data_IF_140084858781
#
_entry.id   IF_140084858781
#
_cell.length_a   1.000
_cell.length_b   1.000
_cell.length_c   1.000
_cell.angle_alpha   90.00
_cell.angle_beta   90.00
_cell.angle_gamma   90.00
#
_symmetry.space_group_name_H-M   'P 1'
#
loop_
_entity.id
_entity.type
_entity.pdbx_description
1 polymer ?
#
# COMPACT_ATOMS: atom_id res chain seq x y z
N UNK A 1 5.70 10.70 -13.48
CA UNK A 1 5.04 9.91 -11.63
C UNK A 1 4.56 8.91 -11.46
N UNK A 2 5.11 8.18 -10.41
CA UNK A 2 4.06 7.12 -9.70
C UNK A 2 3.79 7.21 -9.04
N UNK A 3 2.51 7.00 -9.12
CA UNK A 3 1.76 7.13 -7.80
C UNK A 3 0.97 5.79 -7.38
N UNK A 4 1.09 5.57 -6.17
CA UNK A 4 0.31 4.79 -5.76
C UNK A 4 -0.84 5.20 -4.51
N UNK A 5 -2.21 4.93 -5.06
CA UNK A 5 -3.48 5.42 -4.36
C UNK A 5 -3.76 4.07 -3.20
N UNK A 6 -3.53 4.24 -2.13
CA UNK A 6 -4.11 3.14 -1.11
C UNK A 6 -6.08 3.56 -1.23
N UNK A 7 -6.38 2.05 -1.43
CA UNK A 7 -7.57 1.73 -1.35
C UNK A 7 -8.67 3.11 -0.73
N UNK A 8 -8.61 3.27 0.43
CA UNK A 8 -9.32 4.67 0.99
C UNK A 8 -9.46 5.88 0.24
N UNK A 9 -8.06 6.18 -0.98
CA UNK A 9 -8.33 7.14 -1.89
C UNK A 9 -9.39 6.76 -3.48
N UNK A 10 -8.54 5.71 -3.90
CA UNK A 10 -9.25 4.59 -4.67
C UNK A 10 -10.96 4.51 -4.77
N UNK A 11 -11.38 4.22 -3.98
CA UNK A 11 -12.60 4.12 -3.29
C UNK A 11 -13.40 5.02 -3.21
N UNK A 12 -12.82 6.45 -2.98
CA UNK A 12 -13.59 7.63 -2.86
C UNK A 12 -13.49 8.41 -4.20
N UNK A 13 -12.58 7.79 -5.06
CA UNK A 13 -13.03 8.68 -6.44
C UNK A 13 -13.60 7.47 -7.17
N UNK A 14 -13.88 5.95 -6.78
CA UNK A 14 -15.02 5.07 -7.80
C UNK A 14 -16.45 5.66 -6.93
N UNK A 15 -15.83 6.02 -5.61
CA UNK A 15 -17.48 6.66 -5.40
C UNK A 15 -18.41 7.87 -5.64
N UNK A 16 -17.20 8.84 -5.67
CA UNK A 16 -16.94 10.05 -6.79
C UNK A 16 -18.21 9.41 -8.09
N UNK A 17 -17.39 8.46 -8.73
CA UNK A 17 -17.33 8.54 -10.63
C UNK A 17 -19.64 7.65 -10.46
N UNK A 18 -19.30 7.03 -8.99
CA UNK A 18 -21.17 6.75 -9.18
C UNK A 18 -21.93 7.83 -8.58
N UNK A 19 -22.06 9.15 -8.66
CA UNK A 19 -22.92 9.90 -8.30
C UNK A 19 -22.72 9.91 -6.57
N UNK A 20 -22.03 9.53 -5.58
CA UNK A 20 -22.30 9.76 -4.67
C UNK A 20 -21.89 10.67 -3.73
N UNK A 21 -22.73 11.78 -2.72
CA UNK A 21 -22.33 12.96 -2.33
C UNK A 21 -20.95 13.00 -1.24
N UNK A 22 -20.15 13.87 -1.26
CA UNK A 22 -19.38 14.17 -0.53
C UNK A 22 -17.79 13.25 -0.81
N UNK A 23 -18.07 13.31 -1.68
CA UNK A 23 -16.79 12.86 -2.88
C UNK A 23 -16.22 13.75 -3.83
N UNK A 24 -16.89 14.71 -3.77
CA UNK A 24 -16.49 15.64 -4.79
C UNK A 24 -15.01 16.08 -4.80
N UNK A 25 -14.13 16.27 -3.75
CA UNK A 25 -12.54 16.63 -4.23
C UNK A 25 -12.15 15.43 -4.34
N UNK A 26 -12.35 14.21 -4.03
CA UNK A 26 -11.71 13.06 -4.88
C UNK A 26 -12.12 13.02 -6.30
N UNK A 27 -13.27 13.64 -6.98
CA UNK A 27 -13.41 13.49 -8.18
C UNK A 27 -12.55 14.71 -9.36
N UNK A 28 -12.29 15.90 -8.53
CA UNK A 28 -11.51 17.22 -8.63
C UNK A 28 -9.77 16.31 -8.63
N UNK A 29 -9.13 15.49 -7.64
CA UNK A 29 -7.93 14.98 -7.46
C UNK A 29 -8.12 14.00 -8.41
N UNK A 30 -8.91 13.28 -8.97
CA UNK A 30 -9.07 11.97 -10.11
C UNK A 30 -8.62 12.61 -11.34
N UNK A 31 -9.61 13.65 -11.74
CA UNK A 31 -9.11 14.90 -12.75
C UNK A 31 -7.70 15.49 -13.10
N UNK A 32 -6.81 15.66 -11.89
CA UNK A 32 -6.02 16.43 -11.55
C UNK A 32 -4.57 15.11 -11.59
N UNK A 33 -5.05 14.15 -11.06
CA UNK A 33 -3.90 12.68 -11.56
C UNK A 33 -4.04 12.13 -13.04
N UNK A 34 -5.04 12.34 -14.10
CA UNK A 34 -5.23 11.67 -14.78
C UNK A 34 -4.26 12.46 -16.39
N UNK A 35 -3.57 11.93 -16.94
CA UNK A 35 -2.38 11.97 -17.67
C UNK A 35 -1.12 12.99 -17.15
N UNK A 36 -1.02 12.67 -15.87
CA UNK A 36 -0.19 13.39 -15.30
C UNK A 36 1.04 12.33 -14.40
N UNK A 37 0.26 11.66 -13.74
CA UNK A 37 0.76 10.16 -13.44
C UNK A 37 0.04 9.11 -13.71
N UNK A 38 1.21 7.78 -12.91
CA UNK A 38 0.79 6.48 -13.21
C UNK A 38 -0.01 5.82 -12.17
N UNK A 39 -0.74 5.30 -12.31
CA UNK A 39 -1.75 4.93 -10.55
C UNK A 39 -1.67 3.59 -11.08
N UNK A 40 -0.82 2.47 -11.19
CA UNK A 40 -1.72 0.96 -10.71
C UNK A 40 -2.45 0.71 -10.04
N UNK A 41 -2.97 0.11 -10.39
CA UNK A 41 -3.70 -1.02 -9.20
C UNK A 41 -2.84 -2.11 -8.46
N UNK A 42 -3.47 -2.92 -7.13
CA UNK A 42 -2.64 -3.86 -7.18
C UNK A 42 -3.25 -5.16 -6.85
N UNK A 43 -2.70 -6.16 -6.65
CA UNK A 43 -2.95 -7.53 -5.94
C UNK A 43 -3.93 -7.06 -4.47
N UNK A 44 -3.13 -5.79 -3.71
CA UNK A 44 -3.80 -5.35 -2.51
C UNK A 44 -5.25 -4.90 -2.32
N UNK A 45 -5.47 -4.01 -3.57
CA UNK A 45 -6.98 -3.46 -4.06
C UNK A 45 -7.72 -4.92 -4.35
N UNK A 46 -7.56 -5.85 -5.06
CA UNK A 46 -8.26 -6.61 -4.89
C UNK A 46 -8.67 -7.22 -4.12
N UNK A 47 -7.22 -7.62 -3.02
CA UNK A 47 -8.00 -8.52 -1.81
C UNK A 47 -8.62 -7.98 -1.12
N UNK A 48 -8.92 -6.11 -0.80
CA UNK A 48 -9.76 -5.47 -0.09
C UNK A 48 -11.04 -4.95 -0.62
N UNK A 49 -11.22 -5.27 -2.07
CA UNK A 49 -12.34 -4.71 -2.79
C UNK A 49 -13.48 -5.95 -2.81
N UNK A 50 -12.38 -7.19 -2.80
CA UNK A 50 -13.31 -8.76 -2.83
C UNK A 50 -13.51 -9.29 -1.20
N UNK A 51 -12.39 -9.38 -0.61
CA UNK A 51 -12.25 -9.87 0.78
C UNK A 51 -12.25 -8.93 2.07
N UNK A 52 -13.21 -7.86 2.01
CA UNK A 52 -13.08 -6.76 3.14
C UNK A 52 -12.94 -7.16 4.09
N UNK A 53 -11.96 -6.43 5.02
CA UNK A 53 -11.95 -6.69 6.61
C UNK A 53 -12.67 -5.66 7.57
N UNK A 54 -13.18 -4.68 6.68
CA UNK A 54 -14.16 -4.46 7.58
C UNK A 54 -15.52 -4.23 6.50
N UNK A 55 -16.64 -3.60 7.20
CA UNK A 55 -18.11 -3.26 6.72
C UNK A 55 -18.82 -4.86 6.49
N UNK A 56 -19.55 -4.62 6.31
CA UNK A 56 -20.76 -6.01 5.72
C UNK A 56 -20.60 -6.49 4.64
N UNK A 57 -19.93 -7.69 4.76
CA UNK A 57 -19.33 -9.10 3.26
C UNK A 57 -20.60 -8.69 2.25
N UNK A 58 -21.51 -8.43 2.10
CA UNK A 58 -22.52 -8.20 1.27
C UNK A 58 -22.34 -7.52 0.75
N UNK A 59 -21.89 -5.95 0.47
CA UNK A 59 -20.68 -5.06 -0.28
C UNK A 59 -19.95 -5.30 -1.05
N UNK A 60 -19.17 -6.29 -0.55
CA UNK A 60 -18.12 -7.31 -1.52
C UNK A 60 -18.34 -6.50 -2.44
N UNK A 61 -17.06 -6.36 -3.58
CA UNK A 61 -17.16 -6.37 -4.90
C UNK A 61 -18.10 -5.02 -5.26
N UNK A 62 -18.96 -4.29 -4.63
CA UNK A 62 -20.00 -3.24 -5.17
C UNK A 62 -19.00 -1.99 -5.77
N UNK A 63 -18.07 -1.79 -5.80
CA UNK A 63 -17.09 -0.69 -5.94
C UNK A 63 -16.37 -1.86 -7.30
N UNK A 64 -16.05 -2.23 -7.32
CA UNK A 64 -15.30 -2.90 -8.20
C UNK A 64 -15.59 -2.39 -9.95
N UNK A 65 -16.90 -2.41 -10.22
CA UNK A 65 -16.71 -1.62 -11.30
C UNK A 65 -16.07 -0.19 -11.74
N UNK A 66 -16.54 0.51 -10.57
CA UNK A 66 -15.87 2.13 -10.98
C UNK A 66 -14.46 2.21 -10.41
N UNK A 67 -14.14 1.33 -9.71
CA UNK A 67 -12.67 1.09 -9.43
C UNK A 67 -11.74 0.54 -10.37
N UNK A 68 -12.39 -0.21 -11.13
CA UNK A 68 -12.12 -0.74 -12.96
C UNK A 68 -11.68 0.41 -13.61
N UNK A 69 -13.12 0.94 -13.61
CA UNK A 69 -12.41 2.48 -14.65
C UNK A 69 -11.86 4.08 -13.98
N UNK A 70 -11.34 4.03 -12.70
CA UNK A 70 -10.64 4.52 -12.36
C UNK A 70 -9.48 4.14 -12.12
N UNK A 71 -9.03 2.81 -12.31
CA UNK A 71 -7.63 2.17 -12.34
C UNK A 71 -7.35 2.47 -14.12
N UNK A 72 -8.22 1.97 -14.81
CA UNK A 72 -8.36 2.26 -16.68
C UNK A 72 -7.58 3.34 -16.62
N UNK A 73 -8.67 4.85 -16.13
CA UNK A 73 -7.43 5.51 -16.72
C UNK A 73 -6.71 6.40 -15.93
N UNK A 74 -5.94 5.56 -15.16
CA UNK A 74 -4.59 6.05 -14.54
C UNK A 74 -3.96 4.87 -14.29
N UNK A 75 -4.02 3.88 -15.21
CA UNK A 75 -2.67 3.16 -14.85
C UNK A 75 -2.39 2.81 -16.55
N UNK A 76 -2.54 3.31 -17.54
CA UNK A 76 -2.32 3.11 -18.19
C UNK A 76 -1.38 1.57 -19.06
N UNK A 77 -2.57 0.81 -18.25
CA UNK A 77 -2.57 -0.52 -18.50
C UNK A 77 -1.39 -1.22 -17.28
N UNK A 78 -0.77 -0.18 -17.12
CA UNK A 78 0.30 -1.37 -15.79
C UNK A 78 -0.32 -1.90 -14.69
N UNK A 79 -0.01 -2.88 -13.52
CA UNK A 79 -0.47 -2.97 -12.24
C UNK A 79 0.99 -3.53 -12.05
N UNK A 80 0.88 -3.21 -10.27
CA UNK A 80 1.83 -3.63 -9.74
C UNK A 80 2.09 -5.03 -9.44
N UNK A 81 3.04 -5.65 -9.40
CA UNK A 81 3.41 -7.20 -9.31
C UNK A 81 2.90 -7.75 -7.63
N UNK A 82 2.96 -9.27 -7.73
CA UNK A 82 2.62 -9.77 -6.22
C UNK A 82 3.64 -9.36 -5.41
N UNK A 83 3.62 -9.22 -4.63
CA UNK A 83 5.08 -8.55 -3.06
C UNK A 83 6.11 -10.23 -3.34
N UNK A 84 5.49 -11.10 -3.35
CA UNK A 84 6.65 -12.11 -3.67
C UNK A 84 7.55 -11.86 -4.65
N UNK A 85 6.99 -11.83 -5.90
CA UNK A 85 7.64 -11.38 -6.96
C UNK A 85 8.65 -10.78 -6.37
N UNK A 86 8.03 -9.48 -6.10
CA UNK A 86 8.64 -7.70 -5.90
C UNK A 86 9.97 -8.20 -4.96
N UNK A 87 10.22 -8.82 -3.97
CA UNK A 87 10.64 -9.13 -3.18
C UNK A 87 11.80 -10.30 -3.61
N UNK A 88 11.49 -11.17 -4.12
CA UNK A 88 12.39 -12.09 -4.52
C UNK A 88 13.42 -11.29 -5.42
N UNK A 89 12.75 -10.66 -6.57
CA UNK A 89 13.86 -9.24 -6.99
C UNK A 89 14.29 -8.36 -6.77
N UNK A 90 14.12 -7.54 -5.81
CA UNK A 90 14.67 -7.12 -4.76
C UNK A 90 16.16 -7.72 -4.40
N UNK A 91 16.28 -8.89 -4.76
CA UNK A 91 17.68 -9.90 -4.44
C UNK A 91 19.05 -9.22 -5.36
N UNK A 92 18.11 -8.64 -6.65
CA UNK A 92 19.08 -8.08 -7.92
C UNK A 92 19.05 -6.95 -7.87
N UNK A 93 18.84 -6.00 -7.08
CA UNK A 93 18.32 -4.72 -6.92
C UNK A 93 16.81 -4.27 -7.54
N UNK A 94 16.71 -2.85 -7.51
CA UNK A 94 15.35 -2.16 -7.25
C UNK A 94 15.17 -1.84 -8.52
N UNK A 95 14.57 -2.58 -9.51
CA UNK A 95 14.05 -1.95 -10.76
C UNK A 95 12.94 -1.84 -11.16
N UNK A 96 12.69 -0.79 -11.52
CA UNK A 96 10.89 -0.34 -12.06
C UNK A 96 10.20 -1.75 -12.70
N UNK A 97 10.61 -1.86 -13.39
CA UNK A 97 10.81 -3.29 -14.40
C UNK A 97 9.87 -4.56 -13.40
N UNK A 98 10.41 -4.46 -12.29
CA UNK A 98 10.27 -5.27 -11.54
C UNK A 98 9.20 -5.43 -10.21
N UNK A 99 8.75 -4.23 -10.43
CA UNK A 99 7.67 -3.56 -9.80
C UNK A 99 6.14 -3.45 -10.51
N UNK A 100 6.31 -2.80 -11.95
CA UNK A 100 5.34 -2.69 -12.53
C UNK A 100 5.54 -3.57 -13.42
N UNK A 101 4.38 -4.10 -14.15
CA UNK A 101 3.69 -5.05 -15.13
C UNK A 101 2.41 -4.84 -15.97
N UNK A 102 2.25 -5.80 -17.42
CA UNK A 102 0.95 -5.59 -17.97
C UNK A 102 0.04 -6.97 -17.74
N UNK A 103 0.56 -7.77 -16.96
CA UNK A 103 -0.35 -9.15 -17.00
C UNK A 103 -1.36 -9.24 -15.40
N UNK A 104 -1.25 -8.58 -14.67
CA UNK A 104 -2.54 -8.28 -13.54
C UNK A 104 -4.00 -8.12 -14.26
N UNK A 105 -4.72 -8.50 -12.78
CA UNK A 105 -6.11 -8.53 -13.20
C UNK A 105 -7.10 -8.74 -11.69
N UNK A 106 -8.32 -8.61 -11.70
CA UNK A 106 -9.02 -8.33 -10.51
C UNK A 106 -9.60 -9.50 -9.82
N UNK A 107 -8.98 -10.57 -10.12
CA UNK A 107 -9.46 -12.22 -9.63
C UNK A 107 -8.12 -12.43 -8.45
N UNK A 108 -6.69 -11.70 -8.89
CA UNK A 108 -5.97 -12.65 -7.96
C UNK A 108 -5.42 -11.65 -7.14
N UNK A 109 -5.92 -11.74 -5.53
CA UNK A 109 -5.85 -10.97 -4.62
C UNK A 109 -4.45 -11.08 -3.56
N UNK A 110 -4.02 -10.16 -3.14
CA UNK A 110 -2.44 -10.62 -2.21
C UNK A 110 -2.57 -11.50 -1.33
N UNK A 111 -1.18 -12.41 -1.39
CA UNK A 111 -1.57 -13.82 -0.26
C UNK A 111 -0.90 -12.65 0.85
N UNK A 112 -1.62 -12.70 2.53
CA UNK A 112 -0.55 -12.13 3.19
C UNK A 112 -0.57 -13.61 4.20
N UNK A 113 -1.00 -14.53 4.42
CA UNK A 113 -0.96 -15.65 5.01
C UNK A 113 0.67 -15.73 5.52
N UNK A 114 1.70 -15.82 4.86
CA UNK A 114 3.20 -15.52 5.53
C UNK A 114 2.97 -14.82 7.00
N UNK A 115 2.42 -13.63 6.83
CA UNK A 115 2.49 -12.53 7.67
C UNK A 115 1.66 -12.59 9.05
N UNK A 116 0.46 -13.53 8.95
CA UNK A 116 -0.55 -13.61 10.18
C UNK A 116 0.08 -13.60 11.01
N UNK A 117 -0.64 -13.35 12.17
CA UNK A 117 -0.18 -13.42 13.76
C UNK A 117 1.19 -12.71 13.92
N UNK A 118 1.92 -12.00 13.02
CA UNK A 118 3.11 -11.04 13.61
C UNK A 118 2.96 -9.86 14.34
N UNK A 119 1.99 -9.16 13.98
CA UNK A 119 1.35 -7.55 14.76
C UNK A 119 0.86 -8.08 16.32
N UNK A 120 0.42 -9.50 16.33
CA UNK A 120 0.52 -9.82 17.74
C UNK A 120 1.25 -11.04 18.35
N UNK A 121 2.65 -10.97 17.94
CA UNK A 121 3.49 -11.98 18.16
C UNK A 121 4.58 -11.01 18.56
N UNK A 122 5.08 -9.83 17.90
CA UNK A 122 5.99 -8.56 18.47
C UNK A 122 6.17 -8.49 19.32
N UNK A 123 7.47 -8.38 19.84
CA UNK A 123 7.78 -7.86 21.41
C UNK A 123 7.49 -6.67 21.69
N UNK A 124 7.41 -5.56 22.96
CA UNK A 124 7.58 -4.79 23.64
C UNK A 124 8.12 -3.81 23.14
N UNK A 125 9.38 -4.03 23.49
CA UNK A 125 10.12 -3.08 23.06
C UNK A 125 10.45 -3.05 21.73
N UNK A 126 10.74 -1.32 20.77
CA UNK A 126 10.50 -1.33 19.79
C UNK A 126 12.24 -2.31 18.85
N UNK A 127 13.46 -2.26 19.52
CA UNK A 127 14.64 -2.36 18.82
C UNK A 127 14.71 -3.64 19.09
N UNK A 128 14.23 -4.63 20.33
CA UNK A 128 13.72 -5.99 19.91
C UNK A 128 12.92 -6.55 18.74
N UNK A 129 11.65 -5.57 18.49
CA UNK A 129 10.52 -6.10 17.87
C UNK A 129 10.79 -5.88 16.37
N UNK A 130 11.88 -5.32 16.17
CA UNK A 130 12.35 -4.58 14.88
C UNK A 130 13.52 -6.37 14.48
N UNK A 131 14.51 -6.53 15.33
CA UNK A 131 15.41 -7.65 15.26
C UNK A 131 14.26 -8.95 15.50
N UNK A 132 13.54 -9.05 16.02
CA UNK A 132 12.54 -10.19 15.62
C UNK A 132 11.81 -10.22 14.69
N UNK A 133 10.88 -9.05 14.14
CA UNK A 133 10.60 -9.08 13.00
C UNK A 133 11.70 -9.43 11.23
N UNK A 134 12.66 -9.24 11.55
CA UNK A 134 13.73 -8.90 10.30
C UNK A 134 13.50 -10.85 10.14
N UNK A 135 13.77 -11.52 11.54
CA UNK A 135 14.06 -12.73 11.17
C UNK A 135 12.66 -13.98 11.31
N UNK A 136 11.99 -13.52 11.50
CA UNK A 136 10.24 -13.95 11.48
C UNK A 136 10.10 -14.05 9.84
N UNK A 137 9.94 -12.41 9.87
CA UNK A 137 9.69 -12.49 8.34
C UNK A 137 10.66 -13.26 7.14
N UNK A 138 12.10 -13.16 7.56
CA UNK A 138 13.34 -14.25 6.69
C UNK A 138 12.55 -15.62 6.96
N UNK A 139 12.40 -16.49 7.89
CA UNK A 139 11.69 -17.73 8.21
C UNK A 139 10.66 -18.24 7.60
N UNK A 140 9.73 -17.12 7.47
CA UNK A 140 8.27 -17.45 7.04
C UNK A 140 8.60 -17.37 5.77
N UNK A 141 8.96 -16.53 5.09
CA UNK A 141 9.25 -16.53 3.77
C UNK A 141 10.76 -16.79 2.57
N UNK A 142 11.43 -17.40 3.40
CA UNK A 142 12.74 -17.72 2.64
C UNK A 142 13.20 -16.30 2.13
N UNK A 143 13.30 -15.83 2.04
CA UNK A 143 13.65 -14.32 1.73
C UNK A 143 14.91 -13.55 2.38
N UNK A 144 15.35 -12.99 1.76
CA UNK A 144 17.03 -12.30 2.28
C UNK A 144 16.45 -11.31 2.75
N UNK A 145 17.98 -10.57 3.49
CA UNK A 145 17.46 -9.02 4.11
C UNK A 145 17.26 -8.26 2.90
N UNK A 146 16.39 -8.06 2.28
CA UNK A 146 15.94 -7.45 1.50
C UNK A 146 15.17 -5.75 1.20
N UNK A 147 15.02 -4.57 0.27
CA UNK A 147 14.15 -3.57 1.00
C UNK A 147 13.08 -3.69 1.31
N UNK A 148 12.19 -4.76 1.03
CA UNK A 148 10.61 -4.80 1.29
C UNK A 148 10.68 -5.73 2.93
N UNK A 149 11.67 -6.76 3.32
CA UNK A 149 12.06 -7.23 4.87
C UNK A 149 12.49 -6.05 5.19
N UNK A 150 13.29 -5.20 5.21
CA UNK A 150 14.18 -4.41 5.99
C UNK A 150 12.82 -3.19 6.41
N UNK A 151 12.05 -2.82 5.56
CA UNK A 151 10.75 -1.90 5.08
C UNK A 151 9.79 -2.29 6.40
N UNK A 152 9.15 -3.60 5.98
CA UNK A 152 8.16 -4.09 6.70
C UNK A 152 8.18 -4.48 7.93
N UNK A 153 9.88 -4.77 8.13
CA UNK A 153 10.70 -5.06 9.85
C UNK A 153 10.32 -3.80 10.92
N UNK A 154 10.70 -2.64 9.93
CA UNK A 154 10.85 -1.78 10.47
C UNK A 154 9.93 -0.71 10.84
N UNK A 155 8.49 -0.33 9.71
CA UNK A 155 7.50 -0.70 10.13
C UNK A 155 6.50 -1.24 11.51
N UNK A 156 6.84 -2.58 11.07
CA UNK A 156 5.90 -3.95 12.36
C UNK A 156 6.86 -2.80 13.83
N UNK A 157 8.14 -2.65 14.05
CA UNK A 157 8.55 -1.84 14.85
C UNK A 157 7.88 -0.58 15.79
N UNK A 158 7.80 0.20 14.37
CA UNK A 158 7.40 1.67 14.55
C UNK A 158 6.07 1.44 14.86
N UNK A 159 5.48 0.53 14.47
CA UNK A 159 3.54 0.55 14.99
C UNK A 159 3.68 0.11 16.67
N UNK A 160 4.49 -0.35 17.08
CA UNK A 160 4.66 -1.21 18.60
C UNK A 160 4.65 0.16 19.66
N UNK A 161 5.53 1.44 19.05
CA UNK A 161 5.64 2.73 19.71
C UNK A 161 4.24 2.84 20.15
N UNK A 162 3.17 2.90 19.22
CA UNK A 162 1.73 3.82 19.66
C UNK A 162 1.46 2.86 20.83
N UNK A 163 1.22 2.76 22.20
CA UNK A 163 0.83 1.54 23.13
C UNK A 163 -0.60 1.97 22.93
N UNK A 164 -1.15 3.21 23.01
CA UNK A 164 -2.21 3.77 22.59
C UNK A 164 -3.54 2.89 21.58
N UNK A 165 -2.84 2.58 20.80
CA UNK A 165 -3.36 1.60 19.54
C UNK A 165 -3.57 0.57 19.26
N UNK A 166 -4.09 -0.36 19.34
CA UNK A 166 -4.47 -2.15 19.56
C UNK A 166 -4.53 -2.48 18.08
N UNK A 167 -3.43 -3.15 17.85
CA UNK A 167 -3.46 -3.48 16.07
C UNK A 167 -4.42 -4.28 16.08
N UNK A 168 -4.51 -3.86 14.68
CA UNK A 168 -5.91 -4.48 13.90
C UNK A 168 -5.79 -5.20 12.63
N UNK A 169 -6.14 -6.10 11.93
CA UNK A 169 -6.07 -7.21 11.00
C UNK A 169 -5.95 -6.49 9.88
N UNK A 170 -6.44 -5.04 9.29
CA UNK A 170 -5.80 -4.31 8.50
C UNK A 170 -5.00 -3.54 8.26
N UNK A 171 -4.23 -3.14 9.91
CA UNK A 171 -3.00 -2.60 9.69
C UNK A 171 -2.10 -3.53 9.63
N UNK A 172 -2.07 -4.68 9.33
CA UNK A 172 -0.66 -5.45 8.76
C UNK A 172 -1.09 -5.49 7.20
N UNK A 173 -2.30 -5.83 6.64
CA UNK A 173 -2.31 -5.87 5.33
C UNK A 173 -1.70 -3.72 4.56
N UNK A 174 -2.00 -3.15 5.27
CA UNK A 174 -1.08 -1.51 4.97
C UNK A 174 0.04 -1.82 5.60
N UNK A 175 0.84 -2.15 5.90
CA UNK A 175 1.97 -2.55 6.24
C UNK A 175 2.70 -3.47 4.78
N UNK A 176 2.14 -4.36 4.94
CA UNK A 176 2.99 -5.03 4.09
C UNK A 176 2.59 -4.35 2.42
N UNK A 177 1.93 -4.23 1.65
CA UNK A 177 1.37 -3.39 0.83
C UNK A 177 2.32 -1.68 0.66
N UNK A 178 2.54 -1.33 2.55
CA UNK A 178 3.61 -0.04 1.60
C UNK A 178 5.16 -0.67 1.78
N UNK A 179 5.29 -1.63 2.53
CA UNK A 179 6.48 -2.46 2.09
C UNK A 179 7.04 -2.44 1.04
N UNK A 180 5.83 -3.13 0.15
CA UNK A 180 6.24 -3.65 -1.46
C UNK A 180 6.18 -2.16 -2.24
N UNK A 181 5.07 -1.59 -2.12
CA UNK A 181 5.21 -0.22 -3.32
C UNK A 181 6.17 0.96 -2.87
N UNK A 182 6.69 0.87 -1.65
CA UNK A 182 6.79 2.76 -1.49
C UNK A 182 8.72 3.10 -1.66
N UNK A 183 9.20 1.70 -1.89
CA UNK A 183 10.76 1.54 -3.23
C UNK A 183 10.56 1.99 -3.75
N UNK A 184 9.32 2.01 -4.34
CA UNK A 184 9.21 2.31 -6.04
C UNK A 184 8.59 3.40 -6.73
N UNK A 185 7.27 3.79 -5.98
CA UNK A 185 6.80 5.08 -6.13
C UNK A 185 6.97 6.82 -5.15
N UNK A 186 6.97 7.32 -6.23
CA UNK A 186 7.37 9.36 -6.26
C UNK A 186 6.57 9.40 -5.09
N UNK A 187 5.03 8.83 -4.98
CA UNK A 187 4.24 9.70 -4.40
C UNK A 187 3.80 8.35 -3.80
N UNK A 188 3.16 8.37 -2.15
CA UNK A 188 2.22 7.14 -1.76
C UNK A 188 1.06 7.82 -1.02
N UNK A 189 -0.67 7.95 -1.58
CA UNK A 189 -1.69 8.44 -1.54
C UNK A 189 -2.20 7.42 -0.01
N UNK A 190 -1.96 7.66 1.27
CA UNK A 190 -2.59 6.89 2.01
C UNK A 190 -3.24 7.57 3.58
N UNK A 191 -3.50 6.72 4.31
CA UNK A 191 -4.35 7.66 5.71
C UNK A 191 -3.20 8.04 6.04
N UNK A 192 -3.57 8.72 7.43
CA UNK A 192 -2.57 9.52 8.81
C UNK A 192 -1.53 8.68 9.25
N UNK A 193 -2.28 7.76 9.49
CA UNK A 193 -1.48 6.37 10.44
C UNK A 193 -0.54 5.97 9.69
N UNK A 194 -0.65 5.56 8.62
CA UNK A 194 0.64 5.25 7.68
C UNK A 194 1.55 6.02 7.39
N UNK A 195 1.29 6.95 6.80
CA UNK A 195 1.62 8.51 6.48
C UNK A 195 2.85 8.76 7.69
N UNK A 196 2.60 8.52 8.85
CA UNK A 196 3.21 8.80 10.12
C UNK A 196 4.11 8.19 10.63
N UNK A 197 4.00 6.75 10.40
CA UNK A 197 4.81 5.84 10.09
C UNK A 197 6.04 5.53 9.30
N UNK A 198 5.43 5.74 7.77
CA UNK A 198 7.06 6.41 6.79
C UNK A 198 7.44 7.36 7.01
N UNK A 199 7.08 8.65 7.79
CA UNK A 199 7.51 9.49 7.48
C UNK A 199 9.07 9.50 8.66
N UNK A 200 9.10 8.38 9.71
CA UNK A 200 9.91 7.75 10.49
C UNK A 200 11.35 7.67 10.15
N UNK A 201 12.26 8.22 10.59
CA UNK A 201 14.20 8.07 10.74
C UNK A 201 13.94 6.25 10.12
N UNK A 202 13.56 5.65 11.39
CA UNK A 202 13.98 4.07 11.36
C UNK A 202 12.88 3.93 9.96
N UNK A 203 12.61 4.16 9.02
CA UNK A 203 11.31 3.84 8.40
C UNK A 203 12.05 3.98 6.81
N UNK A 204 12.65 5.21 7.14
CA UNK A 204 13.44 6.02 5.51
C UNK A 204 13.18 7.22 5.28
N UNK A 205 12.04 8.04 5.63
CA UNK A 205 11.50 9.32 6.31
C UNK A 205 11.54 10.12 4.41
N UNK A 206 10.64 9.73 3.71
CA UNK A 206 10.19 10.86 2.84
C UNK A 206 9.11 11.67 2.65
N UNK A 207 8.35 12.16 3.82
CA UNK A 207 7.76 12.89 3.97
C UNK A 207 7.65 13.67 3.23
N UNK A 208 8.43 14.86 3.55
CA UNK A 208 8.44 16.19 2.98
C UNK A 208 8.14 16.25 1.92
N UNK A 209 8.96 15.43 0.95
CA UNK A 209 8.85 15.38 -0.99
C UNK A 209 7.77 14.69 -0.84
N UNK A 210 6.63 14.04 -0.38
CA UNK A 210 5.86 13.38 -0.95
C UNK A 210 4.52 14.58 -0.67
N UNK A 211 4.72 15.65 0.19
CA UNK A 211 3.50 16.48 1.21
C UNK A 211 3.76 17.42 -0.36
N UNK A 212 5.15 18.02 -0.37
CA UNK A 212 5.69 18.66 -1.58
C UNK A 212 4.97 18.70 -3.31
N UNK A 213 5.12 17.03 -3.63
CA UNK A 213 4.89 16.50 -4.56
C UNK A 213 3.47 16.79 -4.83
N UNK A 214 2.09 16.30 -3.65
CA UNK A 214 0.86 16.26 -3.43
C UNK A 214 0.71 17.89 -3.67
N UNK A 215 1.23 18.86 -2.91
CA UNK A 215 0.73 20.30 -3.75
C UNK A 215 1.07 20.51 -4.90
N UNK A 216 1.97 20.28 -5.48
CA UNK A 216 2.60 20.88 -6.95
C UNK A 216 1.07 19.72 -7.63
N UNK A 217 1.21 19.01 -7.66
CA UNK A 217 0.08 18.48 -8.30
C UNK A 217 -1.54 18.46 -8.42
N UNK A 218 -1.77 19.30 -6.97
CA UNK A 218 -2.82 20.38 -6.74
C UNK A 218 -2.81 21.46 -7.48
N UNK A 219 -1.78 22.00 -8.04
CA UNK A 219 -1.83 23.23 -8.63
C UNK A 219 -1.81 24.89 -7.77
N UNK A 220 -1.17 24.19 -5.83
CA UNK A 220 -0.96 25.23 -4.94
C UNK A 220 0.41 25.92 -5.10
#
# INVERSE_FOLDING_TARGET
>A
VILYLDQNYASRMAKHLLGQKGHEAFGGLFLALKGRALAPPSPFHVLETLYPTRGPKEKAGYLLPALVEVFAALSQGYWVRHWQEIAKRQEKGLHLEDFLWRGGDWATPADLSPFEGLLQSLPEDPAEARAWALEEIRRRTGLKEVPFVRLLAGLLAESRKDKKRKPRPSDLLDLVMAATVYPYVDLLLTDRYLRNLLGKKAVGGRQKEVEALVLSLRGE
#
